data_IF_048966049758
#
_entry.id   IF_048966049758
#
_cell.length_a   1.000
_cell.length_b   1.000
_cell.length_c   1.000
_cell.angle_alpha   90.00
_cell.angle_beta   90.00
_cell.angle_gamma   90.00
#
_symmetry.space_group_name_H-M   'P 1'
#
loop_
_entity.id
_entity.type
_entity.pdbx_description
1 polymer ?
#
# COMPACT_ATOMS: atom_id res chain seq x y z
N UNK A 1 -9.32 23.87 2.13
CA UNK A 1 -7.92 23.73 2.64
C UNK A 1 -6.78 23.74 2.10
N UNK A 2 -7.05 22.73 0.21
CA UNK A 2 -5.89 23.17 -0.12
C UNK A 2 -5.35 24.18 -0.75
N UNK A 3 -6.40 25.09 -1.26
CA UNK A 3 -6.04 26.48 -2.06
C UNK A 3 -5.28 27.66 -0.83
N UNK A 4 -5.89 27.23 0.84
CA UNK A 4 -5.12 28.04 1.55
C UNK A 4 -3.70 27.81 1.90
N UNK A 5 -3.34 26.18 1.92
CA UNK A 5 -1.86 25.87 2.34
C UNK A 5 -1.08 26.64 0.95
N UNK A 6 -2.02 26.50 -0.17
CA UNK A 6 -0.93 26.98 -1.34
C UNK A 6 -0.89 28.85 -1.19
N UNK A 7 -1.95 29.44 -1.07
CA UNK A 7 -1.60 31.00 -0.63
C UNK A 7 -0.87 31.38 0.36
N UNK A 8 -0.44 30.66 1.49
CA UNK A 8 0.44 30.91 2.40
C UNK A 8 2.00 30.34 2.11
N UNK A 9 2.05 29.62 1.27
CA UNK A 9 3.20 29.13 0.42
C UNK A 9 3.27 30.02 -0.37
N UNK A 10 2.46 30.52 -1.37
CA UNK A 10 2.97 31.31 -2.43
C UNK A 10 3.31 32.80 -2.06
N UNK A 11 2.57 33.13 -0.47
CA UNK A 11 2.93 34.25 0.47
C UNK A 11 4.15 34.47 0.80
N UNK A 12 4.87 33.31 1.48
CA UNK A 12 6.46 32.77 1.64
C UNK A 12 7.36 33.28 0.20
N UNK A 13 6.94 32.57 -0.75
CA UNK A 13 7.83 32.70 -2.01
C UNK A 13 7.97 33.78 -2.31
N UNK A 14 6.63 34.88 -2.50
CA UNK A 14 6.97 36.04 -3.20
C UNK A 14 7.25 37.24 -2.40
N UNK A 15 7.25 37.01 -1.24
CA UNK A 15 8.18 37.99 -0.11
C UNK A 15 9.15 37.82 0.16
N UNK A 16 9.78 37.16 -1.16
CA UNK A 16 11.52 37.12 -0.96
C UNK A 16 12.70 37.64 0.03
N UNK A 17 13.35 37.17 1.04
CA UNK A 17 14.04 37.80 1.91
C UNK A 17 13.18 38.58 2.61
N UNK A 18 12.62 39.79 2.56
CA UNK A 18 12.37 41.10 3.00
C UNK A 18 10.63 40.66 3.99
N UNK A 19 11.03 39.76 5.05
CA UNK A 19 10.04 39.92 6.50
C UNK A 19 10.89 39.69 7.31
N UNK A 20 9.71 40.45 8.13
CA UNK A 20 10.45 40.54 9.63
C UNK A 20 10.25 38.61 10.28
N UNK A 21 11.35 38.83 10.94
CA UNK A 21 11.72 37.29 11.42
C UNK A 21 10.37 36.22 11.97
N UNK A 22 9.95 37.57 13.16
CA UNK A 22 8.91 36.95 13.79
C UNK A 22 7.19 35.93 12.69
N UNK A 23 7.21 37.22 11.63
CA UNK A 23 6.11 36.62 10.27
C UNK A 23 6.59 35.90 9.59
N UNK A 24 7.85 35.33 9.48
CA UNK A 24 8.43 34.75 8.29
C UNK A 24 7.82 33.13 9.20
N UNK A 25 8.12 33.17 10.82
CA UNK A 25 7.82 31.90 11.54
C UNK A 25 6.26 32.06 11.87
N UNK A 26 5.64 32.79 11.84
CA UNK A 26 4.09 32.30 11.75
C UNK A 26 4.03 32.00 10.83
N UNK A 27 3.78 32.38 9.58
CA UNK A 27 3.22 32.02 8.15
C UNK A 27 4.18 30.35 7.98
N UNK A 28 5.04 30.03 8.38
CA UNK A 28 6.06 28.62 8.28
C UNK A 28 5.38 27.69 8.90
N UNK A 29 4.48 28.21 10.43
CA UNK A 29 3.98 27.30 11.76
C UNK A 29 2.39 27.44 11.09
N UNK A 30 1.96 27.91 9.82
CA UNK A 30 0.60 28.61 9.42
C UNK A 30 0.63 27.28 8.28
N UNK A 31 1.45 27.14 7.80
CA UNK A 31 1.99 26.57 6.72
C UNK A 31 1.93 24.85 6.77
N UNK A 32 2.92 24.84 8.04
CA UNK A 32 2.70 23.35 8.50
C UNK A 32 1.25 23.00 9.03
N UNK A 33 1.25 23.42 9.68
CA UNK A 33 -0.60 23.39 10.21
C UNK A 33 -1.60 22.86 9.23
N UNK A 34 -1.85 23.76 8.59
CA UNK A 34 -2.54 23.29 6.94
C UNK A 34 -2.31 22.13 5.88
N UNK A 35 -0.57 21.35 5.98
CA UNK A 35 -0.59 20.74 5.47
C UNK A 35 -0.98 19.23 6.28
N UNK A 36 -0.88 19.32 7.50
CA UNK A 36 -0.77 18.42 8.80
C UNK A 36 -2.46 18.30 8.85
N UNK A 37 -3.50 19.14 8.72
CA UNK A 37 -4.50 19.02 8.10
C UNK A 37 -5.18 18.07 7.34
N UNK A 38 -4.01 18.35 5.66
CA UNK A 38 -4.40 18.15 4.41
C UNK A 38 -4.10 16.51 4.70
N UNK A 39 -2.80 16.03 5.24
CA UNK A 39 -2.65 14.66 5.54
C UNK A 39 -3.78 14.50 6.42
N UNK A 40 -4.16 14.35 7.33
CA UNK A 40 -5.13 13.83 8.61
C UNK A 40 -6.59 13.41 7.68
N UNK A 41 -6.83 14.50 6.63
CA UNK A 41 -8.33 14.44 5.78
C UNK A 41 -7.80 13.16 4.88
N UNK A 42 -6.49 13.35 5.08
CA UNK A 42 -6.33 12.20 3.62
C UNK A 42 -6.19 10.95 4.20
N UNK A 43 -5.41 10.70 5.13
CA UNK A 43 -5.71 9.74 5.97
C UNK A 43 -6.72 9.11 6.45
N UNK A 44 -7.97 9.91 6.86
CA UNK A 44 -9.35 9.88 6.90
C UNK A 44 -10.03 9.16 5.98
N UNK A 45 -9.79 9.51 4.68
CA UNK A 45 -10.23 9.29 3.41
C UNK A 45 -10.05 7.88 3.13
N UNK A 46 -8.61 7.73 3.32
CA UNK A 46 -8.47 6.56 2.88
C UNK A 46 -8.50 5.34 3.57
N UNK A 47 -8.80 5.53 4.32
CA UNK A 47 -9.43 4.55 6.22
C UNK A 47 -10.53 4.45 5.48
N UNK A 48 -11.65 5.16 5.38
CA UNK A 48 -13.12 4.81 4.66
C UNK A 48 -13.39 4.51 3.83
N UNK A 49 -12.16 4.38 2.91
CA UNK A 49 -12.16 3.86 1.66
C UNK A 49 -11.88 2.33 1.76
N UNK A 50 -10.78 1.82 2.59
CA UNK A 50 -10.50 0.63 3.10
C UNK A 50 -11.54 0.40 4.12
N UNK A 51 -11.81 0.26 4.78
CA UNK A 51 -13.02 0.01 5.83
C UNK A 51 -14.26 -0.11 4.80
N UNK A 52 -14.62 0.80 3.77
CA UNK A 52 -16.04 0.05 3.17
C UNK A 52 -15.33 -0.92 2.08
N UNK A 53 -14.68 -0.63 1.52
CA UNK A 53 -14.15 -1.98 0.65
C UNK A 53 -13.50 -3.43 0.73
N UNK A 54 -13.69 -3.55 2.18
CA UNK A 54 -13.86 -4.90 2.96
C UNK A 54 -14.39 -4.99 4.07
N UNK A 55 -15.30 -4.16 4.32
CA UNK A 55 -16.14 -4.45 5.43
C UNK A 55 -17.47 -5.52 5.20
N UNK A 56 -18.30 -5.89 3.85
CA UNK A 56 -18.67 -7.04 3.49
C UNK A 56 -18.21 -8.40 3.72
N UNK A 57 -16.42 -8.76 3.01
CA UNK A 57 -16.26 -9.92 3.30
C UNK A 57 -16.08 -10.19 4.86
N UNK A 58 -15.53 -8.98 5.48
CA UNK A 58 -14.64 -8.91 6.99
C UNK A 58 -16.51 -8.94 7.73
N UNK A 59 -17.52 -8.76 7.47
CA UNK A 59 -18.65 -8.94 8.18
C UNK A 59 -19.02 -10.30 7.92
N UNK A 60 -19.59 -10.86 6.67
CA UNK A 60 -19.44 -12.30 6.36
C UNK A 60 -18.77 -13.80 7.32
N UNK A 61 -17.28 -12.76 6.84
CA UNK A 61 -16.17 -13.99 7.81
C UNK A 61 -16.55 -13.98 9.30
N UNK A 62 -16.83 -12.57 9.91
CA UNK A 62 -16.94 -12.83 11.21
C UNK A 62 -17.89 -13.90 11.80
N UNK A 63 -19.11 -13.44 10.61
CA UNK A 63 -20.44 -14.42 10.83
C UNK A 63 -20.22 -15.56 10.67
N UNK A 64 -19.96 -16.09 9.74
CA UNK A 64 -19.23 -17.39 9.98
C UNK A 64 -18.62 -18.00 11.09
N UNK A 65 -17.75 -17.28 11.52
CA UNK A 65 -17.04 -17.39 12.74
C UNK A 65 -17.75 -17.86 14.01
N UNK A 66 -18.37 -16.93 14.19
CA UNK A 66 -19.46 -16.50 15.12
C UNK A 66 -20.66 -17.88 15.37
N UNK A 67 -20.85 -18.25 13.89
CA UNK A 67 -21.70 -19.47 13.69
C UNK A 67 -21.03 -20.65 14.65
N UNK A 68 -19.67 -20.88 13.73
CA UNK A 68 -18.87 -21.54 14.01
C UNK A 68 -19.05 -21.99 15.71
N UNK A 69 -18.12 -20.79 16.23
CA UNK A 69 -18.44 -20.77 18.01
C UNK A 69 -19.47 -21.02 18.75
N UNK A 70 -20.48 -20.35 18.23
CA UNK A 70 -21.79 -21.02 18.67
C UNK A 70 -21.88 -22.53 18.02
N UNK A 71 -22.30 -23.44 17.41
CA UNK A 71 -22.60 -24.48 17.12
C UNK A 71 -21.45 -25.47 17.94
N UNK A 72 -19.49 -25.25 17.97
CA UNK A 72 -18.68 -26.05 18.93
C UNK A 72 -19.25 -25.85 20.16
N UNK A 73 -19.60 -24.37 20.51
CA UNK A 73 -19.85 -24.89 22.35
C UNK A 73 -21.16 -25.48 22.65
N UNK A 74 -22.27 -26.07 21.66
CA UNK A 74 -23.33 -26.36 22.26
C UNK A 74 -22.59 -28.16 21.86
N UNK A 75 -21.69 -28.48 20.69
CA UNK A 75 -21.25 -29.55 20.82
C UNK A 75 -20.41 -30.07 21.80
N UNK A 76 -19.91 -29.14 22.48
CA UNK A 76 -18.71 -29.25 24.13
C UNK A 76 -19.85 -29.42 24.86
N UNK A 77 -20.88 -29.08 25.38
CA UNK A 77 -21.92 -29.54 26.39
C UNK A 77 -22.80 -30.51 26.40
N UNK A 78 -23.02 -31.15 24.83
CA UNK A 78 -23.15 -32.57 24.34
C UNK A 78 -22.39 -33.88 24.41
N UNK A 79 -21.41 -33.02 24.24
CA UNK A 79 -20.08 -34.10 24.19
C UNK A 79 -19.97 -34.78 25.33
N UNK A 80 -19.77 -35.95 25.46
CA UNK A 80 -19.45 -36.69 27.01
C UNK A 80 -17.96 -37.41 26.63
N UNK A 81 -17.61 -38.05 25.42
CA UNK A 81 -15.85 -38.30 25.30
C UNK A 81 -15.15 -37.72 25.57
N UNK A 82 -14.18 -37.86 26.47
CA UNK A 82 -13.05 -37.23 26.74
C UNK A 82 -12.15 -36.70 25.35
N UNK A 83 -12.20 -37.23 24.55
CA UNK A 83 -11.15 -37.35 23.33
C UNK A 83 -12.23 -36.12 22.91
N UNK A 84 -13.31 -36.31 22.12
CA UNK A 84 -14.07 -35.67 21.82
C UNK A 84 -13.91 -34.17 22.19
N UNK A 85 -14.03 -33.72 23.48
CA UNK A 85 -14.10 -32.70 24.34
C UNK A 85 -12.79 -32.10 23.91
N UNK A 86 -11.30 -32.56 23.86
CA UNK A 86 -10.50 -31.95 23.40
C UNK A 86 -9.79 -31.56 22.44
N UNK A 87 -10.71 -32.43 21.21
CA UNK A 87 -11.10 -31.80 19.84
C UNK A 87 -11.46 -30.34 19.69
N UNK A 88 -13.01 -30.70 20.17
CA UNK A 88 -14.30 -29.45 20.23
C UNK A 88 -13.28 -28.36 20.61
N UNK A 89 -12.19 -28.25 21.78
CA UNK A 89 -12.29 -27.31 22.44
C UNK A 89 -11.28 -26.83 21.44
N UNK A 90 -10.04 -27.30 20.81
CA UNK A 90 -9.08 -26.71 19.84
C UNK A 90 -9.65 -26.16 19.06
N UNK A 91 -10.86 -26.90 17.93
CA UNK A 91 -11.28 -26.08 17.34
C UNK A 91 -12.19 -24.93 17.94
N UNK A 92 -12.81 -24.75 19.11
CA UNK A 92 -13.40 -23.70 19.58
C UNK A 92 -12.52 -22.60 19.62
N UNK A 93 -11.48 -22.82 19.91
CA UNK A 93 -10.08 -21.63 20.20
C UNK A 93 -9.76 -21.25 18.47
N UNK A 94 -9.59 -22.28 17.71
CA UNK A 94 -9.75 -21.79 16.30
C UNK A 94 -10.31 -20.88 15.90
N UNK A 95 -11.40 -21.28 15.84
CA UNK A 95 -13.46 -20.26 15.33
C UNK A 95 -13.11 -18.73 16.37
N UNK A 96 -12.76 -18.72 17.23
CA UNK A 96 -13.02 -17.80 18.59
C UNK A 96 -11.47 -16.83 17.90
N UNK A 97 -10.46 -17.10 17.46
CA UNK A 97 -9.36 -16.51 16.96
C UNK A 97 -9.40 -15.68 15.37
N UNK A 98 -10.87 -16.85 14.78
CA UNK A 98 -11.04 -16.17 13.62
C UNK A 98 -11.92 -15.49 13.77
N UNK A 99 -12.48 -15.40 14.76
CA UNK A 99 -13.69 -14.09 14.71
C UNK A 99 -13.11 -12.78 15.00
N UNK A 100 -11.94 -12.71 16.03
CA UNK A 100 -11.13 -11.86 16.62
C UNK A 100 -10.33 -11.31 15.34
N UNK A 101 -9.60 -12.21 14.12
CA UNK A 101 -9.48 -11.97 13.22
C UNK A 101 -9.91 -10.82 12.17
N UNK A 102 -11.03 -11.37 12.19
CA UNK A 102 -12.21 -11.07 11.27
C UNK A 102 -12.58 -9.29 11.86
N UNK A 103 -12.56 -9.13 13.05
CA UNK A 103 -12.52 -7.84 13.70
C UNK A 103 -11.35 -6.90 14.30
N UNK A 104 -10.69 -7.63 14.56
CA UNK A 104 -9.03 -6.65 14.54
C UNK A 104 -7.98 -6.64 13.45
N UNK A 105 -8.45 -7.14 12.28
CA UNK A 105 -7.52 -7.07 11.45
C UNK A 105 -7.46 -5.69 11.07
N UNK A 106 -6.13 -5.28 10.90
CA UNK A 106 -5.76 -3.86 10.02
C UNK A 106 -6.71 -3.08 9.87
N UNK A 107 -7.00 -2.32 9.26
CA UNK A 107 -8.05 -0.89 8.77
C UNK A 107 -7.82 -0.61 7.60
N UNK A 108 -6.26 -0.30 7.46
CA UNK A 108 -5.16 0.36 6.86
C UNK A 108 -4.70 -0.81 5.12
N UNK A 109 -5.12 -1.94 5.85
CA UNK A 109 -4.39 -3.15 5.38
C UNK A 109 -5.12 -3.95 4.30
N UNK A 110 -4.79 -4.70 3.74
CA UNK A 110 -5.22 -5.55 2.00
C UNK A 110 -5.95 -6.35 3.35
N UNK A 111 -7.27 -6.61 3.71
CA UNK A 111 -7.53 -8.20 3.74
C UNK A 111 -7.10 -9.27 3.40
N UNK A 112 -6.98 -10.00 4.24
CA UNK A 112 -6.64 -11.42 3.50
C UNK A 112 -7.78 -12.06 4.11
N UNK A 113 -8.81 -13.11 3.14
CA UNK A 113 -9.66 -13.68 3.32
C UNK A 113 -9.08 -15.63 4.20
N UNK A 114 -9.99 -15.86 5.07
CA UNK A 114 -9.61 -17.28 5.63
C UNK A 114 -10.76 -18.06 5.06
N UNK A 115 -11.95 -17.76 4.55
CA UNK A 115 -13.13 -18.75 3.80
C UNK A 115 -13.07 -18.33 2.31
N UNK A 116 -12.37 -19.87 1.85
CA UNK A 116 -12.54 -19.23 0.40
C UNK A 116 -14.15 -19.22 0.11
N UNK A 117 -14.55 -18.22 -1.01
CA UNK A 117 -15.58 -17.95 -0.81
C UNK A 117 -15.24 -19.56 -2.26
N UNK A 118 -16.91 -19.84 -2.17
CA UNK A 118 -17.27 -21.29 -3.30
C UNK A 118 -17.35 -20.68 -4.75
N UNK A 119 -16.14 -20.81 -5.45
CA UNK A 119 -16.47 -20.49 -7.05
C UNK A 119 -17.69 -20.84 -7.26
N UNK A 120 -18.97 -20.54 -6.98
CA UNK A 120 -20.36 -20.93 -7.67
C UNK A 120 -20.51 -19.98 -9.00
N UNK A 121 -19.67 -20.38 -10.01
CA UNK A 121 -19.32 -19.97 -11.13
C UNK A 121 -19.51 -18.96 -12.25
N UNK A 122 -19.01 -17.79 -11.08
CA UNK A 122 -18.56 -16.07 -11.63
C UNK A 122 -17.61 -15.59 -11.30
N UNK A 123 -16.67 -16.56 -12.41
CA UNK A 123 -15.29 -15.72 -12.56
C UNK A 123 -15.45 -14.04 -13.48
N UNK A 124 -15.43 -13.27 -11.91
CA UNK A 124 -15.76 -11.89 -12.06
C UNK A 124 -14.41 -11.44 -12.75
N UNK A 125 -14.33 -10.86 -13.73
CA UNK A 125 -13.67 -10.13 -14.62
C UNK A 125 -12.92 -8.58 -13.90
N UNK A 126 -12.22 -8.32 -13.71
CA UNK A 126 -12.02 -7.08 -12.22
C UNK A 126 -12.48 -5.81 -13.03
N UNK A 127 -13.19 -5.19 -13.02
CA UNK A 127 -13.96 -4.08 -13.82
C UNK A 127 -15.84 -3.79 -13.65
N UNK A 128 -16.50 -3.91 -12.75
CA UNK A 128 -17.16 -2.90 -13.20
C UNK A 128 -17.63 -2.34 -11.35
N UNK A 129 -17.99 -1.30 -11.67
CA UNK A 129 -18.73 -0.23 -10.61
C UNK A 129 -19.96 -0.84 -10.72
N UNK A 130 -20.87 -1.45 -10.32
CA UNK A 130 -21.97 -1.38 -10.91
C UNK A 130 -22.74 -1.07 -8.95
N UNK A 131 -23.29 0.34 -9.63
CA UNK A 131 -24.11 0.99 -7.92
C UNK A 131 -25.07 0.07 -8.24
N UNK A 132 -26.18 -0.32 -7.20
CA UNK A 132 -27.92 0.38 -6.63
C UNK A 132 -28.26 -1.32 -7.10
N UNK A 133 -28.75 -2.13 -6.37
CA UNK A 133 -30.35 -2.57 -6.17
C UNK A 133 -30.58 -3.47 -6.32
N UNK A 134 -30.78 -4.57 -6.28
CA UNK A 134 -31.32 -6.10 -5.86
C UNK A 134 -30.86 -7.33 -5.48
N UNK A 135 -31.62 -7.61 -3.98
CA UNK A 135 -31.30 -8.96 -3.41
C UNK A 135 -32.12 -9.10 -3.22
N UNK A 136 -33.11 -8.64 -3.14
CA UNK A 136 -34.53 -10.17 -3.09
C UNK A 136 -33.84 -11.62 -3.41
N UNK A 137 -34.28 -12.97 -2.54
CA UNK A 137 -33.81 -14.08 -2.76
C UNK A 137 -32.46 -14.43 -2.95
N UNK A 138 -32.08 -15.24 -1.94
CA UNK A 138 -31.59 -16.45 -2.04
C UNK A 138 -32.54 -17.50 -0.45
N UNK A 139 -32.44 -18.26 -0.53
CA UNK A 139 -33.33 -19.39 0.01
C UNK A 139 -32.78 -19.76 1.02
N UNK A 140 -33.35 -20.78 1.84
CA UNK A 140 -33.02 -21.40 3.54
C UNK A 140 -31.79 -22.73 2.85
N UNK A 141 -31.68 -22.88 1.51
CA UNK A 141 -31.13 -23.93 1.27
C UNK A 141 -29.35 -24.03 1.08
N UNK A 142 -28.77 -23.01 0.69
CA UNK A 142 -27.42 -22.62 0.63
C UNK A 142 -26.92 -22.52 1.80
N UNK A 143 -27.58 -22.47 3.42
CA UNK A 143 -27.17 -22.68 4.64
C UNK A 143 -26.69 -23.79 5.32
N UNK A 144 -26.70 -24.86 4.41
CA UNK A 144 -25.41 -26.34 4.79
C UNK A 144 -24.60 -26.23 4.34
N UNK A 145 -24.25 -26.22 3.07
CA UNK A 145 -23.05 -26.11 2.02
C UNK A 145 -21.99 -25.21 2.47
N UNK A 146 -22.18 -24.02 3.13
CA UNK A 146 -21.28 -23.00 4.03
C UNK A 146 -21.27 -23.65 5.36
N UNK A 147 -21.75 -24.13 6.29
CA UNK A 147 -21.39 -24.85 7.22
C UNK A 147 -20.43 -25.99 6.88
N UNK A 148 -20.51 -27.13 6.07
CA UNK A 148 -19.40 -27.98 5.62
C UNK A 148 -18.21 -27.00 5.74
N UNK A 149 -18.02 -26.48 4.64
CA UNK A 149 -17.40 -25.74 4.16
C UNK A 149 -16.14 -24.63 5.24
N UNK A 150 -16.92 -24.59 6.03
CA UNK A 150 -16.60 -23.82 7.31
C UNK A 150 -15.80 -24.78 8.16
N UNK A 151 -16.18 -26.21 8.89
CA UNK A 151 -15.38 -26.86 9.27
C UNK A 151 -14.13 -27.12 8.44
N UNK A 152 -14.41 -27.55 7.09
CA UNK A 152 -13.12 -27.96 6.94
C UNK A 152 -12.09 -26.59 7.05
N UNK A 153 -12.49 -25.56 6.47
CA UNK A 153 -11.81 -24.28 6.77
C UNK A 153 -11.04 -24.31 8.54
N UNK A 154 -11.80 -24.69 9.16
CA UNK A 154 -10.73 -24.66 10.45
C UNK A 154 -9.83 -25.75 10.47
N UNK A 155 -8.98 -25.95 9.18
CA UNK A 155 -8.11 -27.01 8.92
C UNK A 155 -7.47 -26.57 8.22
N UNK A 156 -7.15 -25.75 7.67
CA UNK A 156 -6.86 -24.88 6.69
C UNK A 156 -5.80 -23.73 6.68
N UNK A 157 -4.61 -24.16 6.28
CA UNK A 157 -3.09 -23.36 6.90
C UNK A 157 -3.82 -21.61 6.60
N UNK A 158 -3.21 -21.31 8.27
CA UNK A 158 -3.37 -19.83 8.32
C UNK A 158 -2.82 -18.51 7.90
N UNK A 159 -2.94 -17.56 7.87
CA UNK A 159 -1.50 -16.35 7.25
C UNK A 159 -1.54 -15.88 8.31
N UNK A 160 -0.11 -15.53 8.25
CA UNK A 160 1.10 -14.97 9.29
C UNK A 160 0.30 -14.35 10.58
N UNK A 161 -0.40 -13.11 9.56
CA UNK A 161 -0.77 -12.46 11.32
C UNK A 161 -2.12 -12.90 11.56
N UNK A 162 -2.75 -14.01 11.70
CA UNK A 162 -3.78 -14.69 12.75
C UNK A 162 -2.86 -15.50 13.41
N UNK A 163 -1.89 -15.98 13.17
CA UNK A 163 -0.45 -16.28 14.64
C UNK A 163 -0.04 -14.64 15.16
N UNK A 164 -0.18 -13.89 14.95
CA UNK A 164 0.07 -12.53 15.66
C UNK A 164 -1.25 -12.63 16.44
N UNK A 165 -2.48 -12.34 15.86
CA UNK A 165 -3.78 -12.17 16.93
C UNK A 165 -3.94 -12.82 17.85
N UNK A 166 -3.58 -14.02 17.49
CA UNK A 166 -3.56 -15.03 18.88
C UNK A 166 -3.06 -14.92 20.12
N UNK A 167 -1.29 -14.03 19.76
CA UNK A 167 -0.67 -13.90 20.35
C UNK A 167 -1.50 -12.67 21.22
N UNK A 168 -1.70 -11.69 21.07
CA UNK A 168 -2.03 -10.23 21.13
C UNK A 168 -3.48 -10.16 22.08
N UNK A 169 -3.93 -11.19 21.42
CA UNK A 169 -5.49 -11.47 22.15
C UNK A 169 -4.73 -12.11 23.47
N UNK A 170 -4.25 -12.42 23.78
CA UNK A 170 -3.50 -13.00 25.57
C UNK A 170 -3.76 -11.60 26.01
N UNK A 171 -2.95 -10.65 25.73
CA UNK A 171 -2.44 -9.63 26.03
C UNK A 171 -3.55 -8.46 26.30
N UNK A 172 -4.96 -8.77 25.36
CA UNK A 172 -6.15 -8.52 25.89
C UNK A 172 -6.86 -7.48 25.43
N UNK A 173 -7.80 -6.62 25.17
CA UNK A 173 -8.47 -5.66 24.03
C UNK A 173 -8.11 -5.00 23.76
N UNK A 174 -7.54 -4.15 24.83
CA UNK A 174 -6.42 -2.74 24.37
C UNK A 174 -5.50 -2.98 23.06
N UNK A 175 -4.29 -4.18 23.27
CA UNK A 175 -3.44 -4.56 22.35
C UNK A 175 -4.46 -4.98 20.94
N UNK A 176 -5.10 -5.94 21.02
CA UNK A 176 -5.89 -5.66 19.35
C UNK A 176 -6.64 -4.82 19.19
N UNK A 177 -6.93 -3.86 19.79
CA UNK A 177 -7.56 -2.40 18.95
C UNK A 177 -6.51 -1.26 18.81
N UNK A 178 -5.21 -1.45 19.50
CA UNK A 178 -4.17 -0.88 18.63
C UNK A 178 -3.41 -1.26 17.87
N UNK A 179 -3.57 -3.03 17.43
CA UNK A 179 -3.34 -3.37 16.44
C UNK A 179 -4.26 -3.18 14.73
N UNK A 180 -5.70 -3.23 14.99
CA UNK A 180 -6.50 -2.56 14.30
C UNK A 180 -6.35 -0.91 13.82
N UNK A 181 -6.11 -0.37 14.60
CA UNK A 181 -6.01 1.09 14.38
C UNK A 181 -4.47 1.55 13.81
N UNK A 182 -3.52 0.31 13.99
CA UNK A 182 -2.21 0.53 13.12
C UNK A 182 -1.94 1.39 12.06
N UNK A 183 -1.13 2.37 12.07
CA UNK A 183 -0.35 2.93 10.65
C UNK A 183 0.14 2.54 10.15
N UNK A 184 -0.03 1.88 9.37
CA UNK A 184 1.09 1.35 8.22
C UNK A 184 1.29 2.52 6.98
N UNK A 185 2.73 2.57 7.07
CA UNK A 185 3.17 3.61 5.77
C UNK A 185 3.14 2.66 4.09
N UNK A 186 2.64 1.82 4.35
CA UNK A 186 2.46 0.58 3.26
C UNK A 186 1.61 1.41 2.18
N UNK A 187 2.45 2.03 1.34
CA UNK A 187 2.06 2.74 0.25
C UNK A 187 1.23 1.33 -0.71
N UNK A 188 0.33 1.45 -0.98
CA UNK A 188 -0.98 0.34 -1.81
C UNK A 188 0.20 0.07 -2.73
N UNK A 189 -0.06 -1.43 -2.90
CA UNK A 189 0.78 -1.46 -4.71
C UNK A 189 -0.46 -1.50 -5.42
N UNK A 190 0.06 -0.50 -6.62
CA UNK A 190 -0.92 0.17 -7.56
C UNK A 190 -1.86 -1.36 -7.77
N UNK A 191 -3.05 -1.12 -8.31
CA UNK A 191 -3.87 -1.46 -9.07
C UNK A 191 -3.50 -2.24 -10.24
N UNK A 192 -3.62 -3.29 -11.28
CA UNK A 192 -3.24 -3.58 -12.22
C UNK A 192 -4.32 -2.82 -13.04
N UNK A 193 -5.47 -2.33 -12.71
CA UNK A 193 -6.04 -0.67 -13.34
C UNK A 193 -5.78 0.00 -13.35
N UNK A 194 -4.83 0.64 -12.29
CA UNK A 194 -3.91 2.05 -12.08
C UNK A 194 -2.55 2.35 -13.14
N UNK A 195 -2.14 0.48 -12.95
CA UNK A 195 -1.13 0.21 -14.34
C UNK A 195 -1.46 0.89 -15.57
N UNK A 196 -2.76 0.14 -15.71
CA UNK A 196 -2.87 0.15 -17.47
C UNK A 196 -4.16 1.62 -17.64
N UNK A 197 -4.17 2.26 -16.39
CA UNK A 197 -4.00 3.76 -16.58
C UNK A 197 -3.36 4.38 -17.17
N UNK A 198 -2.52 4.33 -16.33
CA UNK A 198 -1.05 5.00 -16.86
C UNK A 198 -0.04 4.63 -17.86
N UNK A 199 -0.27 3.11 -18.60
CA UNK A 199 0.02 2.72 -19.63
C UNK A 199 -0.38 3.74 -20.85
N UNK A 200 -1.84 4.03 -20.67
CA UNK A 200 -3.05 4.58 -21.74
C UNK A 200 -2.81 5.87 -21.91
N UNK A 201 -2.20 6.24 -20.92
CA UNK A 201 -2.05 8.14 -20.78
C UNK A 201 -0.77 8.28 -21.39
N UNK A 202 0.36 7.80 -20.90
CA UNK A 202 1.68 7.71 -21.55
C UNK A 202 1.95 7.37 -22.69
N UNK A 203 1.09 6.33 -23.46
CA UNK A 203 0.80 6.23 -25.17
C UNK A 203 0.08 7.01 -25.75
N UNK A 204 -0.86 7.92 -25.22
CA UNK A 204 -1.74 9.09 -25.42
C UNK A 204 -0.34 10.35 -25.85
N UNK A 205 0.23 10.68 -24.33
CA UNK A 205 1.24 11.34 -24.55
C UNK A 205 2.60 11.58 -25.56
N UNK A 206 2.71 10.09 -25.63
CA UNK A 206 3.98 9.80 -27.35
C UNK A 206 2.87 10.63 -28.42
N UNK A 207 1.68 10.01 -28.25
CA UNK A 207 1.21 10.22 -30.03
C UNK A 207 1.19 12.14 -30.20
N UNK A 208 1.30 12.57 -29.00
CA UNK A 208 0.76 13.98 -29.03
C UNK A 208 2.38 14.84 -29.44
N UNK A 209 3.17 13.93 -28.69
CA UNK A 209 4.83 14.26 -28.98
C UNK A 209 4.58 14.22 -30.25
N UNK A 210 4.91 13.51 -31.13
CA UNK A 210 4.63 12.90 -32.53
C UNK A 210 4.14 13.90 -33.06
N UNK A 211 2.48 14.61 -33.23
CA UNK A 211 1.79 15.36 -33.98
C UNK A 211 2.70 16.64 -33.84
N UNK A 212 3.37 17.12 -32.52
CA UNK A 212 3.52 18.32 -32.46
C UNK A 212 5.05 18.72 -33.20
N UNK A 213 5.82 17.87 -33.31
CA UNK A 213 7.17 17.63 -33.91
C UNK A 213 7.00 17.62 -35.78
N UNK A 214 5.90 16.69 -36.09
CA UNK A 214 5.49 16.65 -37.81
C UNK A 214 4.92 18.54 -38.01
N UNK A 215 4.28 18.97 -36.74
CA UNK A 215 4.04 20.76 -37.20
C UNK A 215 4.94 21.42 -37.46
N UNK A 216 6.33 21.08 -36.56
CA UNK A 216 7.56 21.97 -36.32
C UNK A 216 8.43 22.32 -37.64
N UNK A 217 8.27 20.83 -38.31
CA UNK A 217 8.73 21.00 -39.77
C UNK A 217 8.30 21.19 -40.80
N UNK A 218 6.82 21.69 -40.96
CA UNK A 218 5.77 22.39 -42.15
C UNK A 218 6.09 23.78 -41.56
N UNK A 219 6.60 24.58 -40.59
CA UNK A 219 6.54 25.82 -41.00
C UNK A 219 7.96 26.39 -41.04
N UNK A 220 8.99 25.92 -42.01
CA UNK A 220 9.99 26.21 -42.58
C UNK A 220 10.32 26.55 -43.75
N UNK A 221 8.84 27.55 -44.37
CA UNK A 221 8.54 27.88 -45.56
C UNK A 221 8.78 29.56 -45.65
N UNK A 222 10.02 30.38 -45.48
CA UNK A 222 11.00 31.73 -44.77
C UNK A 222 12.03 31.99 -44.64
N UNK A 223 12.70 31.06 -45.28
CA UNK A 223 14.17 31.83 -45.25
C UNK A 223 14.83 31.54 -46.76
N UNK A 224 15.18 32.63 -47.20
CA UNK A 224 15.41 33.08 -48.83
C UNK A 224 17.34 32.44 -49.08
N UNK A 225 16.88 31.74 -50.42
CA UNK A 225 17.13 31.09 -50.99
C UNK A 225 18.92 31.57 -51.68
N UNK A 226 20.04 31.05 -51.04
CA UNK A 226 21.85 31.46 -51.16
C UNK A 226 21.87 30.56 -51.92
N UNK A 227 21.98 31.00 -53.59
CA UNK A 227 22.44 30.26 -54.47
C UNK A 227 23.48 28.95 -53.89
N UNK A 228 23.41 28.14 -55.13
CA UNK A 228 24.71 27.25 -55.29
C UNK A 228 25.71 28.08 -56.21
N UNK A 229 26.93 28.17 -55.49
CA UNK A 229 28.26 28.15 -56.06
C UNK A 229 29.27 27.69 -54.58
N UNK A 230 30.57 27.22 -55.44
CA UNK A 230 31.53 26.62 -54.79
C UNK A 230 31.43 25.79 -53.79
N UNK A 231 31.44 24.51 -53.79
CA UNK A 231 32.26 23.38 -53.31
C UNK A 231 33.85 23.58 -53.41
N UNK A 232 34.45 23.86 -51.57
CA UNK A 232 35.45 23.74 -51.49
C UNK A 232 35.31 22.88 -50.17
N UNK A 233 36.19 21.50 -50.89
CA UNK A 233 36.89 20.51 -50.28
C UNK A 233 37.60 20.87 -49.04
N UNK A 234 37.23 20.87 -47.68
CA UNK A 234 38.61 20.86 -46.64
C UNK A 234 38.82 19.28 -46.42
N UNK A 235 39.29 18.93 -46.53
CA UNK A 235 39.74 17.67 -45.29
C UNK A 235 40.24 18.03 -43.77
N UNK A 236 39.33 17.05 -43.25
CA UNK A 236 39.96 17.58 -41.82
C UNK A 236 39.71 16.48 -40.68
N UNK A 237 40.05 15.12 -40.72
CA UNK A 237 39.72 14.13 -40.47
C UNK A 237 39.46 14.48 -38.59
N UNK A 238 38.49 13.37 -38.05
CA UNK A 238 38.40 13.46 -36.61
C UNK A 238 38.55 12.12 -36.22
N UNK A 239 39.89 11.82 -35.70
CA UNK A 239 40.72 10.29 -35.47
C UNK A 239 39.33 10.27 -34.01
N UNK A 240 38.90 8.87 -33.62
CA UNK A 240 38.19 8.71 -32.68
C UNK A 240 39.02 7.65 -32.34
N UNK A 241 39.62 7.85 -30.77
CA UNK A 241 40.47 7.54 -30.16
C UNK A 241 39.41 6.57 -28.93
N UNK A 242 38.92 5.48 -29.40
CA UNK A 242 38.25 4.29 -28.48
C UNK A 242 39.46 3.84 -27.15
N UNK A 243 39.51 4.01 -26.25
CA UNK A 243 39.92 4.02 -24.83
C UNK A 243 39.50 2.75 -24.51
N UNK A 244 39.77 1.62 -24.38
CA UNK A 244 39.41 0.73 -24.45
C UNK A 244 39.82 0.28 -22.84
N UNK A 245 38.80 0.15 -21.82
CA UNK A 245 38.93 -0.17 -20.36
C UNK A 245 38.66 -1.82 -20.32
N UNK A 246 39.50 -2.18 -20.79
CA UNK A 246 39.44 -3.95 -19.90
C UNK A 246 39.26 -4.32 -18.95
N UNK A 247 37.95 -5.07 -18.62
CA UNK A 247 38.10 -6.20 -17.29
C UNK A 247 39.69 -6.72 -16.66
N UNK A 248 39.20 -6.41 -15.22
CA UNK A 248 39.72 -7.01 -13.85
C UNK A 248 39.57 -7.56 -13.02
N UNK A 249 39.79 -8.96 -12.93
CA UNK A 249 38.82 -9.54 -12.05
C UNK A 249 40.04 -9.63 -11.11
N UNK A 250 39.74 -9.27 -9.81
CA UNK A 250 40.51 -10.26 -9.09
C UNK A 250 39.79 -9.90 -7.55
N UNK A 251 39.62 -11.83 -7.35
CA UNK A 251 38.81 -12.04 -6.18
C UNK A 251 39.96 -12.17 -4.92
N UNK A 252 39.54 -12.78 -3.73
CA UNK A 252 39.89 -12.76 -2.18
C UNK A 252 40.39 -11.77 -1.74
N UNK A 253 39.70 -12.02 -0.20
CA UNK A 253 39.92 -12.47 1.31
C UNK A 253 41.66 -11.89 1.50
N UNK A 254 41.13 -11.49 2.99
CA UNK A 254 41.99 -12.06 3.82
C UNK A 254 43.04 -10.78 4.49
N UNK A 255 42.73 -10.34 5.64
CA UNK A 255 43.85 -9.61 6.59
C UNK A 255 43.52 -7.93 7.40
N UNK A 256 42.84 -8.22 8.36
CA UNK A 256 43.81 -7.31 9.47
C UNK A 256 44.55 -6.33 9.75
N UNK A 257 44.36 -5.19 10.02
CA UNK A 257 44.69 -4.13 10.58
C UNK A 257 44.04 -3.43 11.38
N UNK A 258 43.28 -3.10 13.29
CA UNK A 258 44.32 -2.75 14.06
C UNK A 258 44.44 -1.57 13.92
N UNK A 259 44.09 -0.26 14.19
CA UNK A 259 44.84 1.24 14.69
C UNK A 259 43.97 1.18 16.02
N UNK A 260 45.07 1.28 17.11
CA UNK A 260 45.15 1.51 18.22
C UNK A 260 45.70 3.25 18.31
N UNK A 261 44.70 4.03 18.99
CA UNK A 261 45.79 5.15 19.33
C UNK A 261 44.89 6.19 19.18
N UNK A 262 45.03 7.31 19.79
CA UNK A 262 44.98 8.14 20.88
C UNK A 262 43.86 9.71 21.01
N UNK A 263 42.82 9.69 21.42
CA UNK A 263 43.60 10.24 23.11
C UNK A 263 42.85 11.74 23.14
N UNK A 264 42.27 12.01 23.72
CA UNK A 264 41.52 13.35 24.63
C UNK A 264 40.00 13.75 24.31
N UNK A 265 38.93 13.95 25.15
CA UNK A 265 39.37 14.12 26.59
C UNK A 265 37.83 14.58 27.40
N UNK A 266 37.80 13.65 28.34
CA UNK A 266 36.79 13.27 29.68
C UNK A 266 36.87 15.09 30.17
N UNK A 267 35.45 15.60 30.60
CA UNK A 267 35.61 16.67 31.57
C UNK A 267 34.18 16.65 31.81
N UNK A 268 33.78 16.56 33.07
CA UNK A 268 32.60 16.22 33.64
C UNK A 268 33.12 17.13 34.63
N UNK A 269 32.32 17.88 35.15
CA UNK A 269 31.85 18.62 36.56
C UNK A 269 30.75 18.68 37.09
N UNK A 270 30.43 18.46 38.48
CA UNK A 270 29.58 18.48 39.63
C UNK A 270 30.29 18.76 40.91
N UNK A 271 29.39 19.95 41.26
CA UNK A 271 29.59 20.65 42.71
C UNK A 271 28.04 20.90 42.51
#
# INVERSE_FOLDING_TARGET
>A
MKCHAKSFHSRLDRSGAFRRYNTRINLQRELAAHWERIHQHEDKKKRAKMISRYHQVRFFERQKADRLVKKLRKQLIEATNSNEISTLKNELHVAEVDADYARHFPLLERYVSLYPQTISGKEQRPGEAGDGQDGSGKDPEDRFDAQGMAEVALHAPRPPLWATIEKIREEGRGALEKLRDRRTDIKPKRSQSERKSKEILARKSDVTQVKRTKQTYANIDGMPTLKRHDMVVLQGGIVMVTVSLKRLDIAENLICARLVGHGYGYVIYTE
#
